data_IF_387950675787
#
_entry.id   IF_387950675787
#
_cell.length_a   1.000
_cell.length_b   1.000
_cell.length_c   1.000
_cell.angle_alpha   90.00
_cell.angle_beta   90.00
_cell.angle_gamma   90.00
#
_symmetry.space_group_name_H-M   'P 1'
#
loop_
_entity.id
_entity.type
_entity.pdbx_description
1 polymer ?
#
# COMPACT_ATOMS: atom_id res chain seq x y z
N UNK A 1 -16.47 -12.19 9.09
CA UNK A 1 -15.24 -11.86 10.68
C UNK A 1 -14.87 -11.04 10.44
N UNK A 2 -14.61 -10.10 11.82
CA UNK A 2 -14.10 -9.03 11.79
C UNK A 2 -13.02 -9.00 12.27
N UNK A 3 -12.11 -8.60 11.49
CA UNK A 3 -10.37 -8.45 12.26
C UNK A 3 -10.20 -7.51 13.47
N UNK A 4 -9.30 -8.37 14.07
CA UNK A 4 -9.67 -7.46 15.56
C UNK A 4 -8.09 -5.93 15.70
N UNK A 5 -7.01 -6.61 14.52
CA UNK A 5 -6.78 -4.67 14.10
C UNK A 5 -6.32 -4.24 12.60
N UNK A 6 -6.04 -3.15 12.15
CA UNK A 6 -5.45 -3.02 10.69
C UNK A 6 -4.36 -3.96 10.57
N UNK A 7 -3.19 -4.41 11.38
CA UNK A 7 -2.20 -5.27 11.26
C UNK A 7 -2.78 -6.92 10.84
N UNK A 8 -3.43 -7.66 11.63
CA UNK A 8 -3.90 -8.31 11.64
C UNK A 8 -5.14 -9.02 9.88
N UNK A 9 -5.46 -7.20 9.79
CA UNK A 9 -5.90 -7.66 8.32
C UNK A 9 -4.98 -7.16 7.39
N UNK A 10 -3.92 -6.94 7.45
CA UNK A 10 -2.63 -6.79 7.08
C UNK A 10 -1.94 -8.18 6.36
N UNK A 11 -1.86 -8.57 7.67
CA UNK A 11 -1.34 -10.07 7.82
C UNK A 11 -2.02 -11.19 6.91
N UNK A 12 -3.55 -11.03 7.26
CA UNK A 12 -4.16 -11.51 6.07
C UNK A 12 -4.48 -11.67 4.96
N UNK A 13 -3.49 -10.96 3.86
CA UNK A 13 -3.40 -10.18 2.47
C UNK A 13 -2.53 -10.44 2.64
N UNK A 14 -1.33 -10.24 3.19
CA UNK A 14 0.15 -11.24 2.98
C UNK A 14 0.45 -12.35 2.84
N UNK A 15 -0.75 -13.43 3.59
CA UNK A 15 -0.85 -14.55 3.55
C UNK A 15 -1.57 -15.02 2.16
N UNK A 16 -2.57 -14.53 1.41
CA UNK A 16 -3.56 -15.04 0.31
C UNK A 16 -2.49 -14.30 -0.89
N UNK A 17 -1.34 -13.33 -0.63
CA UNK A 17 -0.84 -12.10 -1.81
C UNK A 17 -1.14 -11.26 -2.24
N UNK A 18 -2.67 -10.49 -1.56
CA UNK A 18 -2.95 -9.51 -1.59
C UNK A 18 -2.09 -8.31 -1.10
N UNK A 19 -0.97 -8.20 -0.93
CA UNK A 19 -0.89 -7.57 -0.27
C UNK A 19 1.10 -6.86 -1.25
N UNK A 20 1.11 -6.09 -1.53
CA UNK A 20 2.21 -5.73 -2.02
C UNK A 20 2.88 -4.65 -1.07
N UNK A 21 4.09 -4.63 -1.11
CA UNK A 21 4.60 -3.97 -0.03
C UNK A 21 5.93 -3.15 -1.03
N UNK A 22 5.94 -1.83 -0.93
CA UNK A 22 7.09 -1.06 -1.74
C UNK A 22 7.84 -0.61 -0.23
N UNK A 23 9.32 -0.60 -0.40
CA UNK A 23 10.48 -0.54 0.47
C UNK A 23 11.36 0.83 -0.03
N UNK A 24 10.95 1.32 -1.03
CA UNK A 24 12.00 2.12 -1.83
C UNK A 24 11.14 3.41 -1.54
N UNK A 25 11.81 4.73 -1.01
CA UNK A 25 11.32 5.92 -0.91
C UNK A 25 10.29 6.18 -2.05
N UNK A 26 8.71 6.44 -1.43
CA UNK A 26 7.71 7.02 -2.34
C UNK A 26 7.15 8.24 -1.98
N UNK A 27 7.50 9.35 -2.96
CA UNK A 27 6.61 10.65 -2.78
C UNK A 27 5.69 10.67 -2.45
N UNK A 28 4.81 11.89 -1.14
CA UNK A 28 3.49 11.64 -0.99
C UNK A 28 2.91 12.86 -2.12
N UNK A 29 3.63 13.71 -2.71
CA UNK A 29 3.26 14.46 -3.52
C UNK A 29 2.94 13.48 -5.32
N UNK A 30 2.04 12.95 -5.15
CA UNK A 30 1.77 12.66 -6.64
C UNK A 30 2.10 11.41 -7.15
N UNK A 31 3.59 10.78 -6.80
CA UNK A 31 3.85 9.50 -7.12
C UNK A 31 2.73 8.06 -6.04
N UNK A 32 2.80 8.55 -4.92
CA UNK A 32 1.88 7.37 -4.43
C UNK A 32 0.25 7.06 -5.00
N UNK A 33 -0.10 8.47 -5.45
CA UNK A 33 -1.68 8.15 -5.94
C UNK A 33 -1.56 7.88 -7.06
N UNK A 34 -0.47 7.75 -8.18
CA UNK A 34 -0.01 7.34 -9.43
C UNK A 34 0.14 5.56 -9.39
N UNK A 35 0.84 5.41 -8.25
CA UNK A 35 1.14 4.16 -8.03
C UNK A 35 -0.91 3.30 -7.87
N UNK A 36 -1.24 3.93 -6.88
CA UNK A 36 -2.47 3.60 -6.59
C UNK A 36 -3.45 3.49 -7.89
N UNK A 37 -3.18 5.02 -8.78
CA UNK A 37 -4.36 4.78 -9.72
C UNK A 37 -3.73 3.56 -10.69
N UNK A 38 -2.72 3.24 -10.81
CA UNK A 38 -2.92 1.57 -12.15
C UNK A 38 -3.04 0.30 -10.91
N UNK A 39 -2.28 0.19 -9.73
CA UNK A 39 -3.05 -0.75 -9.22
C UNK A 39 -4.83 -0.85 -8.95
N UNK A 40 -5.86 0.20 -8.83
CA UNK A 40 -7.17 0.19 -9.47
C UNK A 40 -7.33 0.02 -10.90
N UNK A 41 -6.65 0.37 -11.50
CA UNK A 41 -7.08 -0.09 -13.22
C UNK A 41 -7.37 -1.69 -13.17
N UNK A 42 -5.42 -1.99 -12.79
CA UNK A 42 -5.45 -3.39 -12.52
C UNK A 42 -5.86 -4.18 -12.06
N UNK A 43 -6.83 -3.68 -11.36
CA UNK A 43 -7.70 -4.54 -10.40
C UNK A 43 -6.24 -5.40 -9.16
N UNK A 44 -5.24 -4.64 -9.15
CA UNK A 44 -3.39 -4.90 -8.23
C UNK A 44 -3.54 -5.04 -6.52
N UNK A 45 -3.26 -5.60 -6.14
CA UNK A 45 -3.63 -5.83 -4.54
C UNK A 45 -3.42 -4.82 -4.12
N UNK A 46 -3.93 -5.06 -2.72
CA UNK A 46 -3.54 -3.37 -1.72
C UNK A 46 -1.62 -3.14 -1.64
N UNK A 47 -1.28 -1.88 -1.65
CA UNK A 47 -0.19 -1.60 -1.38
C UNK A 47 -0.01 -0.90 0.14
N UNK A 48 0.92 -1.25 0.71
CA UNK A 48 1.80 -0.46 2.13
C UNK A 48 2.77 0.11 1.25
N UNK A 49 3.26 1.48 1.60
CA UNK A 49 4.36 1.65 1.62
C UNK A 49 4.79 2.22 2.71
N UNK A 50 6.86 1.62 2.47
CA UNK A 50 6.87 1.51 4.10
C UNK A 50 7.74 2.68 4.53
N UNK A 51 8.36 3.34 3.40
CA UNK A 51 9.24 4.55 3.51
C UNK A 51 8.33 5.58 2.50
N UNK A 52 7.16 6.35 3.38
CA UNK A 52 6.70 7.53 2.66
C UNK A 52 7.54 9.04 2.72
N UNK A 53 8.28 9.54 1.41
CA UNK A 53 8.64 10.71 1.16
C UNK A 53 7.59 12.11 1.53
N UNK A 54 7.76 12.78 2.45
CA UNK A 54 6.88 14.18 2.28
C UNK A 54 7.24 15.08 1.89
N UNK A 55 7.25 15.62 1.17
CA UNK A 55 7.35 17.22 1.00
C UNK A 55 8.10 18.39 1.88
N UNK A 56 9.42 18.84 1.85
CA UNK A 56 9.65 20.14 1.81
C UNK A 56 8.76 21.06 2.32
N UNK A 57 8.16 21.05 3.06
CA UNK A 57 7.51 22.30 3.39
C UNK A 57 8.22 24.00 3.69
#
# INVERSE_FOLDING_TARGET
>A
MSYASLRDFLDQLDETGDLARVKEPVSTVLEMTEIQTRLLAEQGPAVLFEAAQMADG
#
